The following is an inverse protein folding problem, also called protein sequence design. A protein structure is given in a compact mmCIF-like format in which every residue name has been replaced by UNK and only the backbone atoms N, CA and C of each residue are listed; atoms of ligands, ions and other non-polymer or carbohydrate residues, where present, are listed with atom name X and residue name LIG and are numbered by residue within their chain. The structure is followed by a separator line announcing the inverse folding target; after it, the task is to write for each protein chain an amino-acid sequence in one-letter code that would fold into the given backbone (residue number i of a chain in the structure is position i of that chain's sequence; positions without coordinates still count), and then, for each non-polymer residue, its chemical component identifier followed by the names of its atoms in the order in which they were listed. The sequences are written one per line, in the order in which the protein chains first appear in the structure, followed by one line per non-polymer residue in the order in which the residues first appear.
data_IF_595011672555
#
_entry.id   IF_595011672555
#
_cell.length_a   1.000
_cell.length_b   1.000
_cell.length_c   1.000
_cell.angle_alpha   90.00
_cell.angle_beta   90.00
_cell.angle_gamma   90.00
#
_symmetry.space_group_name_H-M   'P 1'
#
loop_
_entity.id
_entity.type
_entity.pdbx_description
1 polymer ?
#
# COMPACT_ATOMS: atom_id res chain seq x y z
N UNK A 1 22.74 -8.34 1.50
CA UNK A 1 23.56 -7.86 2.83
C UNK A 1 24.69 -6.92 2.18
N UNK A 2 25.43 -7.09 1.09
CA UNK A 2 26.49 -6.17 0.91
C UNK A 2 26.35 -4.65 0.62
N UNK A 3 24.80 -4.12 0.61
CA UNK A 3 25.07 -2.79 0.43
C UNK A 3 24.72 -2.09 1.12
N UNK A 4 24.48 -2.76 2.43
CA UNK A 4 24.24 -1.77 3.85
C UNK A 4 25.85 -2.00 4.37
N UNK A 5 26.49 -3.22 3.95
CA UNK A 5 28.02 -3.61 4.79
C UNK A 5 29.22 -2.02 3.94
N UNK A 6 28.70 -2.02 2.38
CA UNK A 6 28.99 -0.94 1.90
C UNK A 6 29.05 0.77 2.41
N UNK A 7 26.97 0.81 2.68
CA UNK A 7 27.08 2.40 3.36
C UNK A 7 27.71 2.31 4.37
N UNK A 8 28.40 1.29 5.50
CA UNK A 8 28.76 1.34 6.70
C UNK A 8 30.26 1.74 6.52
N UNK A 9 31.37 1.14 5.27
CA UNK A 9 32.95 1.86 5.25
C UNK A 9 32.92 3.35 5.31
N UNK A 10 31.57 4.07 4.55
CA UNK A 10 31.73 5.00 4.48
C UNK A 10 31.08 6.06 5.18
N UNK A 11 29.95 5.74 6.13
CA UNK A 11 29.42 6.01 7.70
C UNK A 11 29.10 5.31 8.26
N UNK A 12 29.69 5.49 9.30
CA UNK A 12 29.31 4.57 10.47
C UNK A 12 28.14 4.65 10.81
N UNK A 13 27.37 3.43 11.22
CA UNK A 13 25.72 3.31 11.80
C UNK A 13 24.92 3.37 10.39
N UNK A 14 24.67 3.48 9.29
CA UNK A 14 23.97 3.32 8.29
C UNK A 14 23.25 1.88 8.92
N UNK A 15 21.79 2.53 8.46
CA UNK A 15 20.54 1.45 9.11
C UNK A 15 21.17 0.49 10.67
N UNK A 16 21.04 1.23 11.53
CA UNK A 16 21.66 0.98 13.22
C UNK A 16 20.34 -0.08 13.20
N UNK A 17 19.29 0.09 13.20
CA UNK A 17 18.34 -0.89 14.10
C UNK A 17 17.64 -1.57 13.58
N UNK A 18 17.46 -3.21 13.75
CA UNK A 18 16.49 -3.89 13.10
C UNK A 18 15.42 -3.39 12.55
N UNK A 19 14.30 -2.56 13.07
CA UNK A 19 13.50 -1.97 12.46
C UNK A 19 13.41 -1.15 11.25
N UNK A 20 14.90 -0.66 11.29
CA UNK A 20 15.42 0.55 9.93
C UNK A 20 15.57 -0.43 9.11
N UNK A 21 16.40 -1.95 9.28
CA UNK A 21 16.78 -2.78 8.39
C UNK A 21 15.24 -3.38 7.68
N UNK A 22 14.62 -3.94 8.67
CA UNK A 22 13.19 -4.23 8.28
C UNK A 22 12.42 -3.57 7.30
N UNK A 23 12.05 -2.20 7.39
CA UNK A 23 11.21 -1.40 6.85
C UNK A 23 12.41 -0.97 5.32
N UNK A 24 13.38 -1.47 5.13
CA UNK A 24 14.25 -1.15 3.83
C UNK A 24 13.70 -2.51 3.02
N UNK A 25 13.63 -3.37 3.58
CA UNK A 25 12.85 -4.59 3.01
C UNK A 25 11.69 -4.19 2.29
N UNK A 26 10.74 -3.94 3.51
CA UNK A 26 9.11 -3.31 3.40
C UNK A 26 9.60 -2.62 2.34
N UNK A 27 9.83 -1.35 2.10
CA UNK A 27 9.92 -0.47 1.41
C UNK A 27 10.45 -1.16 -0.27
N UNK A 28 11.20 -1.97 -0.57
CA UNK A 28 11.37 -2.70 -1.64
C UNK A 28 10.54 -3.47 -1.72
N UNK A 29 9.94 -4.40 -1.39
CA UNK A 29 8.37 -5.59 -1.23
C UNK A 29 7.73 -4.52 -2.06
N UNK A 30 7.45 -3.22 -1.18
CA UNK A 30 6.22 -2.32 -2.13
C UNK A 30 6.46 -2.02 -2.96
N UNK A 31 7.75 -1.44 -3.58
CA UNK A 31 8.07 -0.99 -4.99
C UNK A 31 7.88 -2.10 -6.04
N UNK A 32 8.38 -3.73 -5.42
CA UNK A 32 8.07 -4.80 -6.57
C UNK A 32 6.77 -4.81 -6.59
N UNK A 33 5.71 -4.76 -5.48
CA UNK A 33 4.25 -5.01 -5.59
C UNK A 33 3.14 -4.14 -6.08
N UNK A 34 3.69 -3.00 -6.09
CA UNK A 34 2.50 -1.69 -5.93
C UNK A 34 3.60 -1.61 -7.16
N UNK A 35 2.89 -1.69 -8.85
CA UNK A 35 3.58 -0.22 -9.31
C UNK A 35 2.93 1.13 -9.52
N UNK A 36 4.06 1.92 -9.72
CA UNK A 36 3.57 3.39 -9.92
C UNK A 36 2.13 3.72 -10.48
N UNK A 37 1.41 4.22 -10.01
CA UNK A 37 0.30 4.53 -10.59
C UNK A 37 0.02 6.19 -10.72
N UNK A 38 1.33 6.39 -10.28
CA UNK A 38 0.86 8.17 -10.00
C UNK A 38 1.06 9.13 -12.02
N UNK A 39 0.53 9.86 -11.93
CA UNK A 39 -0.23 9.98 -13.23
C UNK A 39 0.08 11.95 -12.97
N UNK A 40 1.18 12.11 -13.93
CA UNK A 40 1.48 13.84 -14.26
C UNK A 40 -0.22 14.64 -14.72
N UNK A 41 -0.37 15.75 -13.39
CA UNK A 41 -1.69 16.78 -13.76
C UNK A 41 -1.63 17.29 -15.11
N UNK A 42 -0.22 17.36 -16.02
CA UNK A 42 -0.33 17.25 -17.61
C UNK A 42 -0.85 16.27 -18.26
N UNK A 43 -1.04 14.98 -18.45
CA UNK A 43 -1.30 14.04 -18.84
C UNK A 43 -2.62 13.19 -18.10
N UNK A 44 -3.44 14.07 -17.44
CA UNK A 44 -4.27 13.28 -16.41
C UNK A 44 -5.85 12.94 -17.27
N UNK A 45 -5.90 13.94 -18.05
CA UNK A 45 -7.28 13.97 -18.89
C UNK A 45 -6.73 13.28 -19.84
N UNK A 46 -6.00 13.14 -20.54
CA UNK A 46 -5.48 12.56 -21.36
C UNK A 46 -5.62 10.94 -21.45
N UNK A 47 -4.94 10.50 -20.10
CA UNK A 47 -4.57 9.34 -19.48
C UNK A 47 -6.02 8.02 -19.59
N UNK A 48 -6.73 9.26 -18.89
CA UNK A 48 -8.25 9.05 -18.48
C UNK A 48 -8.99 8.93 -20.10
N UNK A 49 -9.14 9.67 -20.60
CA UNK A 49 -9.77 9.34 -21.71
C UNK A 49 -9.36 8.06 -22.70
N UNK A 50 -8.37 7.88 -22.51
CA UNK A 50 -7.57 6.68 -23.68
C UNK A 50 -7.86 5.79 -22.75
N UNK A 51 -8.17 5.70 -21.58
CA UNK A 51 -8.13 4.09 -20.90
C UNK A 51 -9.92 4.03 -21.40
N UNK A 52 -10.53 5.54 -21.52
CA UNK A 52 -12.29 4.69 -21.71
C UNK A 52 -12.94 4.41 -23.00
N UNK A 53 -11.52 4.89 -24.26
CA UNK A 53 -12.11 4.30 -25.14
C UNK A 53 -11.54 3.25 -25.46
N UNK A 54 -10.49 2.36 -25.09
CA UNK A 54 -10.18 1.30 -25.02
C UNK A 54 -11.13 0.41 -24.96
N UNK A 55 -11.13 -0.60 -26.32
CA UNK A 55 -12.23 -1.73 -26.05
C UNK A 55 -11.30 -3.01 -25.82
N UNK A 56 -11.75 -2.84 -24.17
CA UNK A 56 -11.55 -4.44 -23.46
C UNK A 56 -13.07 -4.75 -22.75
N UNK A 57 -12.60 -6.20 -22.36
CA UNK A 57 -13.84 -6.61 -21.59
C UNK A 57 -13.64 -5.89 -20.19
N UNK A 58 -15.19 -5.83 -19.76
CA UNK A 58 -15.81 -4.87 -18.40
C UNK A 58 -14.76 -5.15 -17.39
N UNK A 59 -14.38 -6.68 -17.16
CA UNK A 59 -13.81 -7.62 -15.98
C UNK A 59 -12.17 -7.10 -16.02
N UNK A 60 -11.75 -6.30 -17.59
CA UNK A 60 -10.29 -5.84 -17.51
C UNK A 60 -9.76 -4.90 -17.67
N UNK A 61 -10.79 -3.71 -17.51
CA UNK A 61 -10.55 -2.18 -17.69
C UNK A 61 -9.48 -1.99 -16.38
N UNK A 62 -8.93 -0.36 -16.39
CA UNK A 62 -8.08 -0.20 -15.65
C UNK A 62 -8.33 -0.24 -14.44
N UNK A 63 -9.76 0.51 -14.16
CA UNK A 63 -10.45 0.65 -12.92
C UNK A 63 -10.33 -0.32 -11.77
N UNK A 64 -10.77 -1.62 -12.45
CA UNK A 64 -11.45 -2.99 -12.26
C UNK A 64 -9.79 -3.30 -11.56
N UNK A 65 -9.16 -3.63 -12.23
CA UNK A 65 -7.37 -4.25 -12.29
C UNK A 65 -7.07 -3.15 -10.89
N UNK A 66 -7.32 -1.72 -10.86
CA UNK A 66 -6.74 -1.04 -9.74
C UNK A 66 -7.20 -1.69 -8.33
N UNK A 67 -8.21 -1.59 -8.52
CA UNK A 67 -9.71 -2.34 -7.73
C UNK A 67 -9.02 -3.27 -6.71
N UNK A 68 -8.97 -4.36 -8.32
CA UNK A 68 -8.72 -5.56 -7.26
C UNK A 68 -7.71 -5.91 -6.71
N UNK A 69 -6.25 -5.22 -7.28
CA UNK A 69 -4.81 -4.67 -6.72
C UNK A 69 -5.54 -4.20 -5.13
N UNK A 70 -6.02 -2.85 -5.43
CA UNK A 70 -6.23 -2.75 -3.56
C UNK A 70 -6.70 -3.97 -2.93
N UNK A 71 -7.72 -4.36 -3.51
CA UNK A 71 -7.74 -5.68 -2.63
C UNK A 71 -7.00 -6.77 -1.77
N UNK A 72 -6.69 -6.99 -3.17
CA UNK A 72 -5.01 -7.86 -2.65
C UNK A 72 -4.23 -7.31 -1.88
N UNK A 73 -4.04 -5.90 -1.63
CA UNK A 73 -3.40 -5.72 -0.92
C UNK A 73 -3.75 -4.72 0.41
N UNK A 74 -4.61 -5.19 0.33
CA UNK A 74 -5.66 -5.09 1.92
C UNK A 74 -4.62 -5.76 3.14
N UNK A 75 -4.52 -5.21 4.31
CA UNK A 75 -3.70 -5.62 5.12
C UNK A 75 -5.17 -6.35 6.05
N UNK A 76 -4.55 -7.59 6.47
CA UNK A 76 -5.58 -8.70 7.55
C UNK A 76 -5.03 -8.18 8.48
N UNK A 77 -6.08 -7.50 9.58
CA UNK A 77 -5.64 -7.10 11.06
C UNK A 77 -6.47 -7.95 12.14
N UNK A 78 -5.93 -8.83 12.64
CA UNK A 78 -6.18 -9.26 14.17
C UNK A 78 -7.23 -8.55 14.78
N UNK A 79 -8.39 -9.51 15.13
CA UNK A 79 -9.34 -8.62 16.53
C UNK A 79 -8.71 -7.98 16.99
N UNK A 80 -7.49 -8.05 17.74
CA UNK A 80 -6.77 -7.20 19.07
C UNK A 80 -6.64 -6.30 18.14
N UNK A 81 -6.37 -5.72 17.11
CA UNK A 81 -5.71 -4.41 16.58
C UNK A 81 -7.31 -3.58 17.32
N UNK A 82 -8.59 -3.63 17.06
CA UNK A 82 -9.86 -3.13 17.19
C UNK A 82 -10.67 -3.45 18.40
N UNK A 83 -9.36 -3.77 19.71
CA UNK A 83 -9.88 -3.89 21.25
C UNK A 83 -10.56 -2.46 21.21
N UNK A 84 -9.80 -1.22 21.18
CA UNK A 84 -11.04 -0.12 21.49
C UNK A 84 -11.83 0.30 21.06
N UNK A 85 -12.10 -0.28 19.91
CA UNK A 85 -13.39 0.25 18.41
C UNK A 85 -14.15 -0.82 19.45
N UNK A 86 -14.33 -1.96 19.93
CA UNK A 86 -14.69 -3.13 20.53
C UNK A 86 -15.43 -2.92 21.69
N UNK A 87 -14.60 -1.82 22.70
CA UNK A 87 -14.75 -1.71 23.90
C UNK A 87 -16.49 -1.88 24.00
N UNK A 88 -17.18 -2.09 25.18
CA UNK A 88 -18.48 -1.90 25.65
C UNK A 88 -18.68 -0.40 25.95
N UNK A 89 -17.50 0.29 25.81
CA UNK A 89 -17.73 2.19 26.28
C UNK A 89 -17.92 2.51 24.80
N UNK A 90 -17.09 1.70 23.78
CA UNK A 90 -17.25 2.23 22.68
C UNK A 90 -18.16 1.96 21.36
N UNK A 91 -18.48 0.31 21.64
CA UNK A 91 -19.07 -0.39 20.74
C UNK A 91 -20.41 0.89 20.05
N UNK A 92 -21.23 1.15 21.25
CA UNK A 92 -22.52 1.81 20.54
C UNK A 92 -21.91 3.72 20.13
N UNK A 93 -20.93 3.49 19.62
CA UNK A 93 -20.34 4.89 19.12
C UNK A 93 -19.76 4.81 17.57
N UNK A 94 -20.24 3.20 17.49
CA UNK A 94 -19.97 3.13 15.84
C UNK A 94 -21.20 2.87 15.19
N UNK A 95 -21.44 3.61 13.99
CA UNK A 95 -22.74 3.67 13.26
C UNK A 95 -22.42 1.88 12.44
N UNK A 96 -21.41 1.86 12.37
CA UNK A 96 -21.81 0.28 11.87
C UNK A 96 -20.63 -0.78 12.46
N UNK A 97 -20.85 -2.29 12.47
CA UNK A 97 -19.90 -3.02 13.24
C UNK A 97 -18.74 -3.53 11.94
N UNK A 98 -18.97 -3.15 10.79
CA UNK A 98 -18.19 -3.53 9.91
C UNK A 98 -17.07 -2.85 9.22
N UNK A 99 -16.57 -2.05 9.64
CA UNK A 99 -15.46 -0.70 9.95
C UNK A 99 -15.16 -0.36 11.28
N UNK A 100 -14.03 -1.08 11.69
CA UNK A 100 -13.09 -0.67 12.84
C UNK A 100 -11.79 -0.95 12.41
#
# INVERSE_FOLDING_TARGET
MECIEMMRKDRMNMVQTYEQYEAVFEALLELFTVPDSSIPKTDFCKYISDQEHKTVPRNQNMYKKEFQRLETLRPMYPQSAYTAATSKENIHKNATKKIF
#
